data_IF_457448203334
#
_entry.id   IF_457448203334
#
_cell.length_a   1.000
_cell.length_b   1.000
_cell.length_c   1.000
_cell.angle_alpha   90.00
_cell.angle_beta   90.00
_cell.angle_gamma   90.00
#
_symmetry.space_group_name_H-M   'P 1'
#
loop_
_entity.id
_entity.type
_entity.pdbx_description
1 polymer ?
#
# COMPACT_ATOMS: atom_id res chain seq x y z
N UNK A 1 54.88 8.39 -42.73
CA UNK A 1 56.11 7.92 -42.79
C UNK A 1 56.15 6.67 -41.90
N UNK A 2 56.45 5.51 -41.96
CA UNK A 2 57.75 4.43 -40.99
C UNK A 2 57.17 4.77 -39.57
N UNK A 3 57.49 4.36 -38.41
CA UNK A 3 58.10 2.56 -37.98
C UNK A 3 57.41 2.19 -37.54
N UNK A 4 56.72 0.58 -37.90
CA UNK A 4 56.71 -0.53 -36.93
C UNK A 4 57.87 -1.20 -36.53
N UNK A 5 58.26 -1.93 -34.87
CA UNK A 5 59.01 -3.11 -35.30
C UNK A 5 59.01 -3.30 -33.40
N UNK A 6 59.58 -4.53 -32.87
CA UNK A 6 58.51 -5.17 -32.20
C UNK A 6 59.70 -5.61 -30.88
N UNK A 7 59.45 -6.60 -29.87
CA UNK A 7 59.21 -7.68 -29.27
C UNK A 7 61.08 -7.86 -28.56
N UNK A 8 61.00 -8.25 -27.74
CA UNK A 8 61.76 -9.03 -26.82
C UNK A 8 61.58 -9.31 -25.28
N UNK A 9 61.34 -10.45 -25.41
CA UNK A 9 61.27 -11.51 -24.25
C UNK A 9 62.69 -11.64 -23.56
N UNK A 10 63.00 -11.55 -22.43
CA UNK A 10 63.26 -13.03 -21.65
C UNK A 10 63.69 -12.72 -20.30
N UNK A 11 62.67 -13.15 -18.99
CA UNK A 11 63.59 -13.62 -17.58
C UNK A 11 65.07 -13.32 -16.87
N UNK A 12 64.69 -12.97 -15.32
CA UNK A 12 65.20 -13.75 -14.70
C UNK A 12 64.85 -13.93 -13.31
N UNK A 13 64.55 -14.76 -13.69
CA UNK A 13 64.22 -15.74 -12.26
C UNK A 13 65.17 -15.31 -10.69
N UNK A 14 64.44 -14.98 -10.06
CA UNK A 14 64.99 -15.29 -8.19
C UNK A 14 64.25 -15.40 -7.66
N UNK A 15 64.38 -16.65 -6.82
CA UNK A 15 63.63 -17.60 -6.16
C UNK A 15 64.68 -17.70 -4.88
N UNK A 16 63.10 -17.53 -3.42
CA UNK A 16 63.36 -18.30 -2.21
C UNK A 16 62.92 -17.65 -1.29
N UNK A 17 61.74 -18.18 -0.73
CA UNK A 17 61.39 -19.22 -0.12
C UNK A 17 61.21 -19.02 1.34
N UNK A 18 59.74 -19.27 1.76
CA UNK A 18 59.02 -19.46 2.76
C UNK A 18 59.13 -18.95 3.78
N UNK A 19 58.22 -18.45 5.09
CA UNK A 19 57.46 -19.55 6.47
C UNK A 19 56.66 -18.50 6.55
N UNK A 20 55.29 -18.89 6.57
CA UNK A 20 54.00 -19.37 7.72
C UNK A 20 53.82 -18.79 8.58
N UNK A 21 52.15 -18.84 8.75
CA UNK A 21 51.71 -18.20 9.80
C UNK A 21 50.24 -17.59 9.27
N UNK A 22 49.46 -18.97 8.95
CA UNK A 22 48.20 -19.15 9.53
C UNK A 22 47.91 -19.63 10.25
N UNK A 23 46.40 -19.18 11.19
CA UNK A 23 45.69 -19.62 12.50
C UNK A 23 44.61 -19.18 12.48
N UNK A 24 43.82 -20.17 12.29
CA UNK A 24 42.09 -20.00 11.85
C UNK A 24 42.13 -21.34 12.47
N UNK A 25 41.80 -21.53 13.35
CA UNK A 25 41.06 -22.61 14.49
C UNK A 25 39.64 -22.70 14.67
N UNK A 26 38.74 -23.41 15.01
CA UNK A 26 39.18 -24.95 14.79
C UNK A 26 37.27 -25.30 14.49
N UNK A 27 37.16 -26.12 13.59
CA UNK A 27 36.95 -27.85 13.67
C UNK A 27 35.04 -28.04 14.39
N UNK A 28 34.71 -28.78 13.97
CA UNK A 28 34.89 -30.36 12.62
C UNK A 28 33.53 -30.75 12.57
N UNK A 29 33.39 -31.31 10.90
CA UNK A 29 32.21 -32.21 10.44
C UNK A 29 33.44 -33.33 9.87
N UNK A 30 32.91 -34.59 10.32
CA UNK A 30 33.20 -35.79 10.06
C UNK A 30 32.58 -37.13 10.51
N UNK A 31 31.10 -37.38 9.37
CA UNK A 31 31.64 -38.46 8.60
C UNK A 31 30.49 -39.76 8.24
N UNK A 32 30.91 -39.76 6.98
CA UNK A 32 29.18 -41.18 6.51
C UNK A 32 28.40 -42.31 7.40
N UNK A 33 27.82 -42.63 7.11
CA UNK A 33 27.01 -44.11 7.07
C UNK A 33 27.98 -45.43 7.18
N UNK A 34 26.85 -46.42 6.57
CA UNK A 34 26.14 -47.14 7.47
C UNK A 34 26.04 -48.66 8.31
N UNK A 35 25.39 -49.63 8.35
CA UNK A 35 23.91 -49.36 8.04
C UNK A 35 22.96 -50.57 8.95
N UNK A 36 22.20 -50.56 8.69
CA UNK A 36 20.73 -51.97 9.24
C UNK A 36 20.54 -52.01 10.77
N UNK A 37 18.99 -52.04 10.32
CA UNK A 37 18.50 -52.59 11.76
C UNK A 37 17.17 -52.46 12.61
N UNK A 38 16.42 -52.62 12.36
CA UNK A 38 14.59 -52.55 12.52
C UNK A 38 14.33 -52.47 14.14
N UNK A 39 12.67 -51.49 13.76
CA UNK A 39 11.96 -51.76 15.09
C UNK A 39 11.76 -51.21 15.58
N UNK A 40 10.25 -50.74 15.94
CA UNK A 40 8.98 -50.31 17.27
C UNK A 40 9.49 -48.75 17.34
N UNK A 41 8.46 -48.31 17.78
CA UNK A 41 7.70 -47.14 18.23
C UNK A 41 7.35 -47.26 19.98
N UNK A 42 7.42 -46.14 20.12
CA UNK A 42 6.66 -45.89 21.64
C UNK A 42 6.18 -44.23 21.52
N UNK A 43 4.94 -44.02 22.26
CA UNK A 43 4.14 -43.31 21.97
C UNK A 43 4.14 -42.75 23.84
N UNK A 44 5.15 -41.40 24.21
CA UNK A 44 4.97 -41.68 25.54
C UNK A 44 4.54 -39.60 25.34
N UNK A 45 3.35 -39.75 26.18
CA UNK A 45 3.32 -37.80 26.25
C UNK A 45 4.12 -37.49 27.56
N UNK A 46 3.72 -36.52 27.71
CA UNK A 46 4.19 -35.91 28.68
C UNK A 46 4.38 -34.63 29.12
N UNK A 47 2.48 -33.86 29.33
CA UNK A 47 2.29 -32.41 29.67
C UNK A 47 3.07 -32.16 31.19
N UNK A 48 3.91 -31.27 31.31
CA UNK A 48 4.36 -30.33 32.54
C UNK A 48 4.27 -28.64 32.66
N UNK A 49 3.64 -28.11 33.07
CA UNK A 49 3.66 -26.95 33.36
C UNK A 49 4.72 -26.31 34.16
N UNK A 50 4.51 -25.16 34.38
CA UNK A 50 5.18 -24.13 34.66
C UNK A 50 6.89 -23.44 34.83
N UNK A 51 6.76 -21.76 35.32
CA UNK A 51 7.33 -20.85 35.93
C UNK A 51 8.10 -19.96 35.01
N UNK A 52 7.54 -18.73 35.30
CA UNK A 52 7.98 -17.94 34.83
C UNK A 52 9.11 -17.00 35.34
N UNK A 53 9.41 -15.91 34.40
CA UNK A 53 10.67 -14.77 34.87
C UNK A 53 10.38 -13.43 33.81
N UNK A 54 9.62 -12.64 33.87
CA UNK A 54 10.38 -10.81 34.42
C UNK A 54 11.80 -10.81 33.69
N UNK A 55 11.92 -9.82 33.24
CA UNK A 55 12.99 -9.48 32.23
C UNK A 55 13.33 -8.29 31.47
N UNK A 56 12.67 -6.72 32.33
CA UNK A 56 12.92 -5.50 31.48
C UNK A 56 14.53 -5.43 31.17
N UNK A 57 15.12 -4.94 30.17
CA UNK A 57 16.21 -4.70 29.70
C UNK A 57 15.74 -3.01 28.87
N UNK A 58 16.28 -1.96 29.51
CA UNK A 58 16.71 -0.58 28.44
C UNK A 58 17.92 -1.18 27.94
N UNK A 59 17.92 -0.39 26.92
CA UNK A 59 18.90 -0.47 25.75
C UNK A 59 19.45 0.98 25.65
N UNK A 60 19.96 1.76 26.21
CA UNK A 60 20.65 2.98 26.31
C UNK A 60 21.51 2.90 24.72
N UNK A 61 21.35 4.02 23.63
CA UNK A 61 22.49 4.30 23.14
C UNK A 61 22.38 5.10 21.89
N UNK A 62 22.02 6.75 21.40
CA UNK A 62 23.02 7.91 21.89
C UNK A 62 24.08 8.59 21.27
N UNK A 63 23.49 9.73 20.47
CA UNK A 63 24.30 10.60 20.07
C UNK A 63 23.22 10.79 18.50
N UNK A 64 23.58 12.24 18.35
CA UNK A 64 23.96 13.24 18.90
C UNK A 64 22.87 14.31 17.71
N UNK A 65 22.55 15.47 18.35
CA UNK A 65 21.81 16.74 17.83
C UNK A 65 23.56 17.49 17.28
N UNK A 66 22.50 17.98 16.34
CA UNK A 66 22.87 20.03 16.00
C UNK A 66 21.71 20.62 15.20
N UNK A 67 20.93 21.67 15.97
CA UNK A 67 21.07 22.36 17.46
C UNK A 67 21.28 23.54 16.99
N UNK A 68 19.81 24.66 16.89
CA UNK A 68 19.54 25.65 17.31
C UNK A 68 18.09 25.85 17.05
N UNK A 69 16.72 25.89 17.77
CA UNK A 69 17.07 26.73 19.32
C UNK A 69 16.84 28.32 18.91
N UNK A 70 15.38 28.85 18.84
CA UNK A 70 14.55 28.38 20.11
C UNK A 70 13.59 29.78 19.82
N UNK A 71 12.21 29.60 20.42
CA UNK A 71 11.76 29.37 21.23
C UNK A 71 10.10 29.39 21.92
N UNK A 72 9.66 28.08 21.87
CA UNK A 72 8.87 28.54 23.55
C UNK A 72 7.59 29.32 23.30
N UNK A 73 6.24 28.31 23.57
CA UNK A 73 4.93 29.20 23.40
C UNK A 73 3.97 27.79 23.89
N UNK A 74 3.61 27.38 24.68
CA UNK A 74 2.61 26.44 25.21
C UNK A 74 1.21 27.31 25.19
N UNK A 75 0.20 26.93 23.88
CA UNK A 75 -1.27 26.81 24.42
C UNK A 75 -1.97 27.22 22.87
N UNK A 76 -2.67 26.78 22.37
CA UNK A 76 -3.99 26.97 21.54
C UNK A 76 -3.74 25.97 20.17
N UNK A 77 -5.09 25.83 20.43
CA UNK A 77 -5.88 24.83 19.17
C UNK A 77 -5.83 26.15 17.84
N UNK A 78 -4.97 26.53 16.59
CA UNK A 78 -4.69 27.56 16.41
C UNK A 78 -5.66 27.04 14.95
N UNK A 79 -6.92 27.25 15.14
CA UNK A 79 -7.49 27.21 13.68
C UNK A 79 -7.21 28.87 12.80
N UNK A 80 -6.14 28.25 12.14
CA UNK A 80 -5.39 29.24 11.32
C UNK A 80 -6.15 29.08 10.11
N UNK A 81 -6.98 30.31 10.17
CA UNK A 81 -7.70 30.99 8.99
C UNK A 81 -6.30 32.09 7.88
N UNK A 82 -5.99 30.81 6.73
CA UNK A 82 -4.85 31.46 6.21
C UNK A 82 -5.60 30.78 5.06
N UNK A 83 -5.68 31.50 3.73
CA UNK A 83 -5.58 31.08 2.56
C UNK A 83 -6.34 29.76 2.29
N UNK A 84 -7.87 29.92 1.89
CA UNK A 84 -8.00 28.40 1.51
C UNK A 84 -7.30 27.89 0.43
N UNK A 85 -6.94 26.84 0.84
CA UNK A 85 -6.16 25.79 -0.33
C UNK A 85 -7.57 25.13 -1.03
N UNK A 86 -7.47 25.01 -2.45
CA UNK A 86 -8.46 25.14 -3.43
C UNK A 86 -9.54 24.12 -3.28
N UNK A 87 -10.78 24.20 -2.63
CA UNK A 87 -11.93 23.34 -3.43
C UNK A 87 -11.79 22.09 -2.27
N UNK A 88 -11.04 21.89 -1.16
CA UNK A 88 -11.00 20.45 -0.54
C UNK A 88 -12.15 20.56 0.22
N UNK A 89 -12.95 19.47 1.11
CA UNK A 89 -13.72 19.38 1.88
C UNK A 89 -13.70 20.02 3.13
N UNK A 90 -14.12 19.42 4.16
CA UNK A 90 -14.15 20.05 5.68
C UNK A 90 -12.81 19.41 6.12
N UNK A 91 -12.17 20.10 7.10
CA UNK A 91 -10.96 19.39 7.72
C UNK A 91 -11.47 18.57 8.87
N UNK A 92 -10.65 17.39 8.61
CA UNK A 92 -10.96 16.84 9.77
C UNK A 92 -10.51 17.13 11.22
N UNK A 93 -11.80 16.56 11.98
CA UNK A 93 -11.71 17.06 13.71
C UNK A 93 -10.91 16.28 14.92
N UNK A 94 -10.75 15.23 14.63
CA UNK A 94 -10.00 13.80 15.22
C UNK A 94 -8.89 13.30 14.52
N UNK A 95 -8.03 13.25 15.33
CA UNK A 95 -6.81 12.64 14.72
C UNK A 95 -7.25 11.06 14.77
N UNK A 96 -6.71 10.23 13.33
CA UNK A 96 -6.96 8.57 13.12
C UNK A 96 -5.88 7.82 13.13
N UNK A 97 -5.88 7.75 13.59
CA UNK A 97 -4.66 6.11 14.13
C UNK A 97 -4.96 4.82 13.31
N UNK A 98 -3.72 4.45 12.74
CA UNK A 98 -3.43 3.21 12.30
C UNK A 98 -2.70 2.39 12.53
N UNK A 99 -3.26 1.26 13.52
CA UNK A 99 -2.17 0.38 13.79
C UNK A 99 -2.07 0.62 15.61
N UNK A 100 -2.81 1.71 15.88
CA UNK A 100 -2.46 2.72 17.26
C UNK A 100 -1.48 3.09 17.27
N UNK A 101 -0.76 3.16 15.82
CA UNK A 101 0.14 4.61 15.33
C UNK A 101 -0.41 6.15 14.98
N UNK A 102 0.13 7.14 15.25
CA UNK A 102 -0.33 8.33 14.28
C UNK A 102 0.50 8.88 13.17
N UNK A 103 0.71 8.88 12.18
CA UNK A 103 1.31 9.45 10.81
C UNK A 103 0.53 10.54 10.30
N UNK A 104 1.75 11.05 9.71
CA UNK A 104 1.32 12.61 8.98
C UNK A 104 -0.01 12.48 8.31
N UNK A 105 -0.68 11.79 7.69
CA UNK A 105 -1.83 12.00 7.01
C UNK A 105 -2.84 11.65 7.66
N UNK A 106 -2.90 11.89 9.27
CA UNK A 106 -3.81 11.25 10.13
C UNK A 106 -3.66 12.49 11.89
N UNK A 107 -2.64 12.94 12.09
CA UNK A 107 -2.37 14.02 12.86
C UNK A 107 -2.95 15.14 13.25
N UNK A 108 -3.69 15.20 11.96
CA UNK A 108 -4.39 17.08 12.33
C UNK A 108 -3.34 18.55 11.74
N UNK A 109 -2.35 18.03 11.10
CA UNK A 109 -1.67 18.90 10.58
C UNK A 109 -1.40 19.02 9.62
N UNK A 110 -0.67 20.15 8.63
CA UNK A 110 -0.60 20.29 7.69
C UNK A 110 1.33 19.84 7.76
N UNK A 111 1.59 19.09 7.06
CA UNK A 111 2.73 18.45 7.11
C UNK A 111 4.07 19.20 6.23
N UNK A 112 3.67 18.58 4.91
CA UNK A 112 4.04 19.38 3.46
C UNK A 112 4.03 20.66 3.45
N UNK A 113 2.88 21.62 3.92
CA UNK A 113 2.68 23.39 4.18
C UNK A 113 1.86 23.69 2.91
N UNK A 114 0.96 22.53 2.47
CA UNK A 114 0.22 23.37 1.20
C UNK A 114 -1.04 23.76 1.43
N UNK A 115 -1.54 23.74 3.02
CA UNK A 115 -2.58 24.37 3.62
C UNK A 115 -3.70 23.09 3.29
N UNK A 116 -3.71 22.06 2.66
CA UNK A 116 -4.41 20.99 3.32
C UNK A 116 -4.06 20.51 4.40
N UNK A 117 -5.29 19.65 5.18
CA UNK A 117 -4.91 18.67 6.28
C UNK A 117 -5.37 17.40 5.98
N UNK A 118 -4.63 16.45 6.52
CA UNK A 118 -4.77 14.69 6.62
C UNK A 118 -5.60 14.30 5.13
N UNK A 119 -7.14 13.77 5.60
CA UNK A 119 -7.90 13.49 4.66
C UNK A 119 -8.36 14.10 3.73
N UNK A 120 -8.28 16.07 3.89
CA UNK A 120 -8.51 17.02 2.92
C UNK A 120 -7.35 17.07 1.92
N UNK A 121 -6.26 16.53 2.13
CA UNK A 121 -5.16 16.33 1.08
C UNK A 121 -5.34 15.17 0.10
N UNK A 122 -5.36 15.58 -1.41
CA UNK A 122 -5.31 14.65 -2.43
C UNK A 122 -4.10 13.47 -2.15
N UNK A 123 -2.72 14.21 -1.44
CA UNK A 123 -1.69 12.94 -1.68
C UNK A 123 -1.85 12.29 -0.51
N UNK A 124 -2.56 12.05 0.40
CA UNK A 124 -2.75 11.79 1.40
C UNK A 124 -3.91 10.02 0.55
N UNK A 125 -3.14 9.05 1.04
CA UNK A 125 -3.83 8.11 0.65
C UNK A 125 -4.97 7.24 1.74
N UNK A 126 -4.35 7.53 3.10
CA UNK A 126 -5.34 7.16 4.31
C UNK A 126 -4.61 7.28 5.84
N UNK A 127 -4.87 7.03 6.52
CA UNK A 127 -4.10 7.35 7.98
C UNK A 127 -3.36 6.49 7.72
N UNK A 128 -2.83 5.20 7.30
CA UNK A 128 -1.54 4.39 7.44
C UNK A 128 -0.55 5.04 6.31
N UNK A 129 -0.79 6.31 5.64
CA UNK A 129 0.24 6.95 5.08
C UNK A 129 1.10 8.05 5.87
N UNK A 130 2.17 7.95 5.84
CA UNK A 130 3.42 9.07 6.70
C UNK A 130 4.12 9.70 5.59
N UNK A 131 3.40 10.48 4.82
CA UNK A 131 3.55 11.65 3.74
C UNK A 131 2.87 12.19 3.26
N UNK A 132 2.65 13.32 3.91
CA UNK A 132 1.65 14.45 2.84
C UNK A 132 1.87 14.98 1.65
N UNK A 133 3.27 14.59 1.12
CA UNK A 133 4.53 15.07 -0.45
C UNK A 133 3.94 14.17 -1.12
N UNK A 134 3.27 12.89 -1.34
CA UNK A 134 3.50 12.04 -1.96
C UNK A 134 2.43 10.39 -1.90
N UNK A 135 2.59 9.82 -3.11
CA UNK A 135 1.93 8.66 -2.72
C UNK A 135 2.22 7.42 -2.90
N UNK A 136 3.34 7.60 -1.66
CA UNK A 136 4.60 6.62 -1.23
C UNK A 136 4.17 7.04 0.49
N UNK A 137 3.46 5.95 0.86
CA UNK A 137 3.13 5.75 2.43
C UNK A 137 4.06 6.30 3.59
N UNK A 138 5.11 5.94 2.85
CA UNK A 138 6.62 6.24 3.81
C UNK A 138 6.69 5.17 5.18
N UNK A 139 5.49 4.16 5.47
CA UNK A 139 5.65 3.90 6.29
C UNK A 139 6.74 2.26 6.24
N UNK A 140 7.15 2.04 7.65
CA UNK A 140 8.54 0.79 8.30
C UNK A 140 7.65 -0.45 7.37
N UNK A 141 8.08 -1.00 6.46
CA UNK A 141 7.66 -2.33 5.56
C UNK A 141 6.51 -2.30 4.30
N UNK A 142 6.67 -0.89 3.91
CA UNK A 142 5.79 -0.67 2.44
C UNK A 142 6.65 -0.94 1.36
N UNK A 143 7.81 -0.88 1.62
CA UNK A 143 8.92 -1.43 0.31
C UNK A 143 8.52 -2.87 -0.37
N UNK A 144 8.31 -3.53 0.81
CA UNK A 144 7.70 -5.35 0.38
C UNK A 144 8.97 -5.78 0.27
N UNK A 145 8.82 -7.07 0.38
CA UNK A 145 9.75 -8.28 -0.50
C UNK A 145 9.77 -7.74 -2.16
N UNK A 146 11.05 -7.99 -2.64
CA UNK A 146 10.84 -7.55 -4.42
C UNK A 146 10.25 -8.83 -5.03
N UNK A 147 9.18 -8.27 -5.63
CA UNK A 147 8.21 -8.40 -6.61
C UNK A 147 6.37 -8.81 -6.12
N UNK A 148 6.89 -9.00 -4.63
CA UNK A 148 5.44 -8.92 -4.02
C UNK A 148 4.86 -7.96 -3.32
N UNK A 149 4.00 -8.39 -3.72
CA UNK A 149 2.83 -7.06 -2.95
C UNK A 149 1.41 -7.63 -2.51
N UNK A 150 1.22 -7.08 -1.74
CA UNK A 150 -0.33 -7.49 -0.59
C UNK A 150 -1.48 -6.05 -0.62
N UNK A 151 -1.97 -6.30 0.28
CA UNK A 151 -2.88 -4.60 0.37
C UNK A 151 -1.40 -3.42 0.57
N UNK A 152 -1.62 -2.59 -0.35
CA UNK A 152 -0.20 -1.51 -0.69
C UNK A 152 -0.86 -0.60 0.63
N UNK A 153 -2.41 -0.44 1.23
CA UNK A 153 -2.30 0.39 1.63
C UNK A 153 -3.14 0.34 2.77
N UNK A 154 -2.44 -1.06 3.38
CA UNK A 154 -2.61 -1.32 4.70
C UNK A 154 -0.82 -1.29 5.72
N UNK A 155 -0.69 -1.79 6.54
CA UNK A 155 0.47 -1.27 7.74
C UNK A 155 1.87 -2.06 6.80
N UNK A 156 1.49 -3.53 6.54
CA UNK A 156 2.88 -4.56 6.27
C UNK A 156 2.32 -5.05 5.20
N UNK A 157 3.34 -5.52 4.28
CA UNK A 157 3.76 -5.98 2.97
C UNK A 157 3.88 -7.22 3.42
N UNK A 158 3.69 -7.87 4.30
CA UNK A 158 3.47 -9.45 3.91
C UNK A 158 2.23 -10.10 4.25
N UNK A 159 2.26 -10.82 3.44
CA UNK A 159 1.01 -11.97 2.80
C UNK A 159 0.43 -12.75 4.75
N UNK A 160 -0.23 -12.75 5.39
CA UNK A 160 -0.83 -13.05 6.52
C UNK A 160 -1.81 -12.40 7.66
N UNK A 161 -2.49 -11.30 7.64
CA UNK A 161 -3.15 -10.69 8.08
C UNK A 161 -4.33 -9.94 7.19
N UNK A 162 -3.93 -10.44 5.81
CA UNK A 162 -5.72 -9.87 4.57
C UNK A 162 -5.73 -10.80 3.58
N UNK A 163 -4.65 -11.59 3.33
CA UNK A 163 -4.85 -12.89 2.53
C UNK A 163 -5.17 -12.09 1.23
N UNK A 164 -4.52 -10.92 0.94
CA UNK A 164 -4.30 -10.26 -0.38
C UNK A 164 -2.46 -10.84 -1.11
N UNK A 165 -3.16 -11.39 -2.29
CA UNK A 165 -1.97 -11.99 -3.17
C UNK A 165 -1.38 -11.41 -4.46
N UNK A 166 -0.43 -10.91 -4.98
CA UNK A 166 0.45 -10.31 -5.99
C UNK A 166 1.62 -10.63 -5.95
N UNK A 167 2.26 -10.75 -7.61
CA UNK A 167 3.40 -10.76 -7.49
C UNK A 167 3.75 -9.80 -8.99
N UNK A 168 4.31 -8.91 -8.57
CA UNK A 168 5.11 -8.06 -9.98
C UNK A 168 5.57 -8.85 -11.22
N UNK A 169 6.15 -10.18 -10.74
CA UNK A 169 6.22 -11.04 -12.33
C UNK A 169 5.38 -11.16 -12.86
N UNK A 170 3.71 -11.16 -12.30
CA UNK A 170 2.30 -11.23 -13.64
C UNK A 170 2.45 -10.11 -14.17
N UNK A 171 2.75 -9.28 -14.19
CA UNK A 171 2.57 -7.89 -14.74
C UNK A 171 3.40 -8.07 -16.19
N UNK A 172 2.71 -7.80 -17.26
CA UNK A 172 3.23 -7.81 -18.28
C UNK A 172 4.11 -6.59 -18.94
N UNK A 173 4.50 -5.62 -18.02
CA UNK A 173 5.24 -4.49 -18.34
C UNK A 173 6.81 -4.83 -17.66
N UNK A 174 6.78 -5.62 -17.16
CA UNK A 174 7.72 -6.25 -16.14
C UNK A 174 8.83 -7.17 -17.29
N UNK A 175 9.08 -6.46 -18.50
CA UNK A 175 9.99 -6.73 -19.62
C UNK A 175 11.10 -5.46 -19.77
N UNK A 176 12.09 -6.23 -20.59
CA UNK A 176 13.54 -5.44 -20.87
C UNK A 176 13.12 -4.04 -21.81
N UNK A 177 13.88 -3.36 -21.47
CA UNK A 177 14.37 -3.19 -20.62
C UNK A 177 14.38 -1.74 -19.29
N UNK A 178 12.80 -1.63 -19.49
CA UNK A 178 12.08 -1.11 -18.57
C UNK A 178 12.18 -1.80 -16.95
N UNK A 179 11.78 -3.22 -16.87
CA UNK A 179 11.32 -3.70 -15.79
C UNK A 179 10.19 -3.34 -14.93
N UNK A 180 9.14 -2.76 -15.25
CA UNK A 180 7.84 -1.95 -14.74
C UNK A 180 7.42 -3.13 -13.89
N UNK A 181 6.35 -2.80 -12.85
CA UNK A 181 6.48 -1.68 -11.79
C UNK A 181 7.92 -1.40 -11.28
N UNK A 182 8.40 -2.42 -10.67
CA UNK A 182 9.93 -2.13 -10.04
C UNK A 182 11.03 -2.04 -10.66
N UNK A 183 11.64 -1.22 -11.94
CA UNK A 183 12.62 -1.25 -12.49
C UNK A 183 13.88 -1.69 -11.71
N UNK A 184 13.56 -1.18 -10.64
CA UNK A 184 15.52 -1.08 -9.47
C UNK A 184 15.54 -2.51 -9.47
N UNK A 185 14.14 -3.54 -9.31
CA UNK A 185 14.99 -4.86 -9.34
C UNK A 185 15.20 -5.76 -10.74
N UNK A 186 14.69 -4.78 -11.93
CA UNK A 186 15.48 -5.60 -12.98
C UNK A 186 14.64 -7.09 -13.15
N UNK A 187 16.22 -7.57 -14.31
CA UNK A 187 15.19 -9.29 -14.62
C UNK A 187 14.91 -9.75 -13.30
N UNK A 188 14.88 -9.31 -12.26
CA UNK A 188 14.27 -10.09 -10.99
C UNK A 188 12.69 -10.58 -10.88
N UNK A 189 12.05 -9.44 -11.60
CA UNK A 189 11.00 -9.52 -11.75
C UNK A 189 10.66 -9.77 -12.62
N UNK A 190 11.26 -9.70 -13.87
CA UNK A 190 11.19 -10.28 -15.61
C UNK A 190 9.86 -10.86 -15.26
N UNK A 191 8.12 -10.61 -16.19
CA UNK A 191 7.75 -11.08 -16.61
C UNK A 191 7.30 -12.51 -16.66
N UNK A 192 6.57 -13.54 -15.39
CA UNK A 192 6.77 -14.56 -15.77
C UNK A 192 5.02 -15.01 -15.54
N UNK A 193 4.59 -15.33 -16.56
CA UNK A 193 3.12 -15.79 -16.20
C UNK A 193 2.86 -17.50 -15.56
N UNK A 194 3.87 -17.96 -15.00
CA UNK A 194 3.92 -19.19 -13.85
C UNK A 194 4.19 -18.37 -12.74
N UNK A 195 4.24 -17.52 -12.52
CA UNK A 195 5.19 -17.20 -11.37
C UNK A 195 4.42 -17.58 -9.95
N UNK A 196 4.88 -17.97 -8.87
CA UNK A 196 4.47 -18.70 -8.11
C UNK A 196 4.31 -17.14 -6.55
N UNK A 197 3.18 -16.75 -6.41
CA UNK A 197 3.32 -15.62 -5.33
C UNK A 197 3.17 -16.37 -3.82
N UNK A 198 4.30 -16.06 -3.07
CA UNK A 198 3.69 -16.20 -1.53
C UNK A 198 2.69 -16.07 -1.06
N UNK A 199 2.15 -17.29 -0.18
CA UNK A 199 0.76 -17.67 0.42
C UNK A 199 -0.40 -18.22 -0.53
N UNK A 200 0.01 -18.10 -2.00
CA UNK A 200 -0.88 -18.35 -3.04
C UNK A 200 -0.31 -19.20 -3.61
N UNK A 201 0.63 -20.54 -3.59
CA UNK A 201 1.72 -21.49 -4.30
C UNK A 201 0.52 -22.16 -5.10
N UNK A 202 -0.62 -22.41 -5.08
CA UNK A 202 -1.67 -22.98 -6.06
C UNK A 202 -2.23 -22.28 -7.02
N UNK A 203 -2.27 -21.09 -7.16
CA UNK A 203 -2.81 -19.96 -7.90
C UNK A 203 -2.07 -19.34 -8.93
N UNK A 204 -2.26 -19.65 -10.31
CA UNK A 204 -1.85 -18.87 -11.45
C UNK A 204 -1.78 -16.85 -11.39
N UNK A 205 -1.12 -16.29 -11.81
CA UNK A 205 -1.15 -14.79 -12.61
C UNK A 205 -2.33 -14.95 -12.86
N UNK A 206 -3.43 -15.76 -13.61
CA UNK A 206 -4.18 -15.42 -14.09
C UNK A 206 -5.56 -15.48 -13.13
N UNK A 207 -5.37 -16.45 -12.14
CA UNK A 207 -6.16 -17.11 -11.04
C UNK A 207 -6.38 -15.71 -10.23
N UNK A 208 -5.39 -14.74 -9.67
CA UNK A 208 -5.39 -13.90 -9.11
C UNK A 208 -5.80 -12.72 -9.30
N UNK A 209 -5.33 -12.48 -10.77
CA UNK A 209 -5.63 -11.55 -11.61
C UNK A 209 -7.49 -11.43 -11.50
N UNK A 210 -8.27 -12.42 -12.05
CA UNK A 210 -9.10 -12.59 -12.00
C UNK A 210 -10.24 -12.75 -9.89
N UNK A 211 -9.43 -13.17 -9.23
CA UNK A 211 -10.01 -13.45 -7.98
C UNK A 211 -9.03 -13.11 -6.72
N UNK A 212 -9.39 -12.32 -5.86
CA UNK A 212 -8.95 -12.75 -4.61
C UNK A 212 -9.50 -13.02 -3.22
N UNK A 213 -9.16 -13.48 -2.10
CA UNK A 213 -10.10 -14.06 -1.17
C UNK A 213 -10.73 -12.80 -0.79
N UNK A 214 -11.66 -13.43 0.19
CA UNK A 214 -12.82 -12.78 0.23
C UNK A 214 -12.25 -11.52 1.91
N UNK A 215 -11.55 -11.99 2.39
CA UNK A 215 -10.44 -11.59 3.54
C UNK A 215 -10.05 -10.52 3.13
N UNK A 216 -9.48 -10.92 1.95
CA UNK A 216 -8.85 -9.11 0.91
C UNK A 216 -9.19 -8.06 0.62
N UNK A 217 -10.81 -8.67 0.59
CA UNK A 217 -11.71 -7.69 0.11
C UNK A 217 -12.34 -6.94 0.83
N UNK A 218 -12.39 -7.23 2.50
CA UNK A 218 -12.93 -7.07 3.88
C UNK A 218 -11.73 -6.03 4.44
N UNK A 219 -10.43 -6.83 4.21
CA UNK A 219 -9.41 -5.80 4.89
C UNK A 219 -9.00 -4.46 3.91
N UNK A 220 -8.87 -4.79 2.56
CA UNK A 220 -7.62 -4.06 2.00
C UNK A 220 -8.74 -3.01 0.82
N UNK A 221 -10.25 -3.30 0.37
CA UNK A 221 -11.20 -2.62 -0.11
C UNK A 221 -11.53 -1.61 0.31
N UNK A 222 -11.86 -1.67 1.85
CA UNK A 222 -12.27 -0.36 2.35
C UNK A 222 -10.87 0.76 2.10
N UNK A 223 -9.64 0.61 2.08
CA UNK A 223 -8.62 0.81 2.39
C UNK A 223 -7.78 1.57 0.69
N UNK A 224 -8.59 0.92 -0.86
CA UNK A 224 -8.09 0.55 -1.86
C UNK A 224 -8.75 2.15 -1.90
N UNK A 225 -8.29 3.20 -2.74
CA UNK A 225 -8.89 4.57 -3.28
C UNK A 225 -9.93 3.95 -4.56
N UNK A 226 -10.63 5.11 -4.57
CA UNK A 226 -11.26 4.59 -6.22
C UNK A 226 -9.89 5.16 -7.36
N UNK A 227 -10.04 4.20 -8.25
CA UNK A 227 -9.62 4.34 -9.35
C UNK A 227 -7.68 3.42 -9.01
N UNK A 228 -7.77 2.92 -7.93
CA UNK A 228 -6.90 2.17 -7.44
C UNK A 228 -7.34 0.35 -7.35
N UNK A 229 -6.23 -0.73 -7.75
CA UNK A 229 -6.18 -2.05 -7.00
C UNK A 229 -5.43 -1.75 -6.13
N UNK A 230 -5.64 -2.87 -4.87
CA UNK A 230 -5.70 -3.66 -3.73
C UNK A 230 -3.87 -3.58 -3.70
N UNK A 231 -3.03 -3.78 -4.97
CA UNK A 231 -1.45 -3.34 -4.78
C UNK A 231 -1.23 -2.39 -5.47
N UNK A 232 -1.71 -1.16 -4.84
CA UNK A 232 -1.37 0.23 -5.90
C UNK A 232 -0.64 0.53 -6.90
N UNK A 233 -1.73 -0.33 -7.95
CA UNK A 233 -1.88 0.08 -9.57
C UNK A 233 -2.71 0.79 -9.50
N UNK A 234 -2.90 2.13 -9.72
CA UNK A 234 -3.83 3.35 -9.84
C UNK A 234 -3.75 3.78 -11.35
N UNK A 235 -5.23 4.03 -11.75
CA UNK A 235 -5.98 5.19 -12.40
C UNK A 235 -5.40 6.71 -12.45
N UNK A 236 -4.17 7.32 -13.09
CA UNK A 236 -3.72 8.95 -12.65
C UNK A 236 -3.22 9.66 -13.97
N UNK A 237 -3.78 10.84 -14.24
CA UNK A 237 -5.15 10.92 -13.16
C UNK A 237 -6.18 9.92 -13.75
N UNK A 238 -7.23 9.96 -12.76
CA UNK A 238 -8.64 9.31 -13.08
C UNK A 238 -9.41 9.40 -14.39
N UNK A 239 -9.72 8.34 -15.20
CA UNK A 239 -10.07 8.33 -16.15
C UNK A 239 -9.29 8.94 -17.34
N UNK A 240 -7.83 9.01 -17.49
CA UNK A 240 -6.93 9.09 -18.27
C UNK A 240 -6.55 7.82 -19.10
N UNK A 241 -7.07 6.53 -18.49
CA UNK A 241 -6.85 5.16 -18.83
C UNK A 241 -5.37 4.78 -18.81
N UNK A 242 -3.98 5.75 -17.75
CA UNK A 242 -3.24 5.17 -17.50
C UNK A 242 -3.03 4.72 -16.43
N UNK A 243 -1.98 3.75 -15.93
CA UNK A 243 -2.36 3.04 -14.34
C UNK A 243 -0.17 3.10 -14.11
N UNK A 244 -0.51 3.24 -13.55
CA UNK A 244 0.94 3.96 -12.30
C UNK A 244 1.22 3.29 -11.17
N UNK A 245 2.58 2.77 -10.60
CA UNK A 245 2.73 2.27 -9.29
C UNK A 245 2.83 3.19 -8.55
N UNK A 246 1.96 3.55 -7.38
CA UNK A 246 2.13 4.15 -5.97
C UNK A 246 3.22 4.10 -5.46
N UNK A 247 4.26 2.93 -5.46
CA UNK A 247 5.36 2.53 -4.93
C UNK A 247 6.50 2.50 -5.50
N UNK A 248 6.27 3.21 -6.40
CA UNK A 248 7.58 3.65 -7.24
C UNK A 248 8.78 4.24 -6.47
N UNK A 249 9.50 3.96 -6.48
CA UNK A 249 10.92 4.61 -6.21
C UNK A 249 12.06 4.69 -7.05
N UNK A 250 12.12 5.07 -8.03
CA UNK A 250 13.13 5.99 -9.01
C UNK A 250 14.34 5.71 -8.53
N UNK A 251 14.62 6.62 -6.87
CA UNK A 251 15.84 6.29 -6.21
C UNK A 251 16.79 5.52 -6.23
N UNK A 252 15.84 4.17 -5.67
CA UNK A 252 15.81 2.68 -4.64
C UNK A 252 16.92 3.14 -3.51
N UNK A 253 16.07 4.41 -2.90
CA UNK A 253 16.38 4.51 -1.54
C UNK A 253 15.30 4.51 -0.51
N UNK A 254 14.29 3.85 -1.30
CA UNK A 254 12.73 3.93 -0.13
C UNK A 254 11.99 5.16 -0.03
N UNK A 255 12.51 6.41 -1.04
CA UNK A 255 11.42 6.83 -1.10
C UNK A 255 10.94 7.57 -2.44
N UNK A 256 9.50 7.16 -1.87
CA UNK A 256 8.48 7.46 -3.23
C UNK A 256 8.70 9.09 -4.42
N UNK A 257 8.95 8.43 -5.64
CA UNK A 257 9.01 9.57 -6.83
C UNK A 257 7.99 9.73 -7.08
N UNK A 258 6.80 8.98 -7.20
CA UNK A 258 5.10 8.77 -7.70
C UNK A 258 4.61 10.17 -6.99
N UNK A 259 4.07 11.13 -7.69
CA UNK A 259 2.90 11.95 -7.21
C UNK A 259 1.93 12.47 -8.50
N UNK A 260 0.99 13.52 -8.32
CA UNK A 260 -0.20 13.95 -9.03
C UNK A 260 0.62 14.27 -10.51
N UNK A 261 1.49 15.98 -10.10
CA UNK A 261 1.99 16.42 -10.81
C UNK A 261 3.01 15.86 -11.69
N UNK A 262 3.85 14.52 -11.47
CA UNK A 262 4.69 13.67 -12.35
C UNK A 262 4.21 12.83 -12.87
N UNK A 263 2.76 12.44 -13.09
CA UNK A 263 1.84 10.79 -13.18
C UNK A 263 2.52 10.39 -14.25
N UNK A 264 2.66 11.38 -15.33
CA UNK A 264 3.12 11.34 -16.77
C UNK A 264 4.66 10.77 -17.46
N UNK A 265 5.23 10.80 -16.23
CA UNK A 265 6.69 10.52 -16.42
C UNK A 265 6.88 9.06 -15.32
N UNK A 266 6.97 8.20 -16.74
CA UNK A 266 7.35 6.70 -15.89
C UNK A 266 8.66 6.53 -15.57
N UNK A 267 9.41 7.05 -15.71
CA UNK A 267 10.77 6.87 -14.74
C UNK A 267 10.49 7.48 -13.41
N UNK A 268 9.05 8.49 -12.99
CA UNK A 268 8.79 8.56 -11.64
C UNK A 268 7.69 8.37 -11.44
N UNK A 269 6.93 7.70 -11.95
CA UNK A 269 5.61 6.71 -11.97
C UNK A 269 5.50 5.81 -12.67
N UNK A 270 5.89 4.58 -12.76
CA UNK A 270 6.35 3.37 -13.11
C UNK A 270 4.67 2.71 -13.50
N UNK A 271 5.20 2.41 -14.97
CA UNK A 271 3.86 1.76 -15.32
C UNK A 271 3.56 0.65 -15.00
N UNK A 272 2.30 0.34 -14.45
CA UNK A 272 1.67 -1.06 -13.64
C UNK A 272 0.04 -1.53 -14.40
N UNK A 273 0.20 -3.07 -14.53
CA UNK A 273 -0.95 -3.41 -14.59
C UNK A 273 -1.93 -3.64 -13.63
N UNK A 274 -3.16 -3.21 -13.64
CA UNK A 274 -4.09 -3.22 -12.83
C UNK A 274 -4.63 -5.09 -12.38
N UNK A 275 -4.79 -4.96 -11.27
CA UNK A 275 -5.12 -6.50 -10.67
C UNK A 275 -6.62 -6.29 -10.94
N UNK A 276 -7.28 -7.03 -11.87
CA UNK A 276 -9.06 -6.95 -12.21
C UNK A 276 -9.29 -7.37 -10.90
N UNK A 277 -9.58 -8.23 -9.93
CA UNK A 277 -10.24 -8.60 -9.22
C UNK A 277 -10.11 -8.10 -7.83
N UNK A 278 -9.66 -6.94 -7.36
CA UNK A 278 -9.48 -5.87 -6.61
C UNK A 278 -9.22 -4.31 -7.35
N UNK A 279 -9.68 -4.46 -8.22
CA UNK A 279 -10.04 -3.16 -8.85
C UNK A 279 -11.00 -2.26 -8.32
N UNK A 280 -10.85 -1.23 -7.47
CA UNK A 280 -11.57 -0.59 -7.17
C UNK A 280 -12.44 0.80 -8.10
N UNK A 281 -12.80 0.82 -9.41
CA UNK A 281 -13.01 1.30 -10.67
C UNK A 281 -13.27 2.69 -10.13
N UNK A 282 -12.57 3.90 -10.91
CA UNK A 282 -13.35 5.30 -10.37
C UNK A 282 -14.27 5.68 -11.88
N UNK A 283 -15.86 5.56 -10.72
CA UNK A 283 -16.85 6.50 -11.50
C UNK A 283 -17.53 7.45 -11.64
N UNK A 284 -18.07 7.98 -12.20
CA UNK A 284 -18.66 9.32 -13.28
C UNK A 284 -18.56 10.20 -12.24
N UNK A 285 -19.56 9.64 -10.92
CA UNK A 285 -20.22 10.97 -10.00
C UNK A 285 -19.13 10.61 -8.36
N UNK A 286 -17.86 9.20 -8.90
CA UNK A 286 -16.93 9.52 -7.51
C UNK A 286 -15.98 10.37 -7.75
N UNK A 287 -15.10 11.17 -6.66
CA UNK A 287 -14.12 11.12 -6.67
C UNK A 287 -12.73 9.96 -5.99
N UNK A 288 -11.52 10.24 -7.17
CA UNK A 288 -10.71 9.40 -7.39
C UNK A 288 -9.45 10.27 -7.23
N UNK A 289 -8.76 9.19 -7.10
CA UNK A 289 -7.39 9.43 -7.00
C UNK A 289 -6.88 10.03 -8.26
N UNK A 290 -6.52 11.32 -8.12
CA UNK A 290 -6.34 13.18 -9.70
C UNK A 290 -7.88 13.12 -10.13
N UNK A 291 -8.92 13.29 -9.08
CA UNK A 291 -9.91 13.34 -9.54
C UNK A 291 -10.62 14.16 -8.66
N UNK A 292 -10.49 15.46 -8.10
CA UNK A 292 -11.04 16.10 -7.27
C UNK A 292 -12.14 16.70 -7.08
N UNK A 293 -13.09 16.55 -8.03
CA UNK A 293 -14.39 17.59 -8.91
C UNK A 293 -15.04 16.53 -9.09
N UNK A 294 -16.36 16.78 -8.98
CA UNK A 294 -18.04 15.92 -9.65
C UNK A 294 -18.44 17.09 -10.86
N UNK A 295 -18.93 16.43 -11.70
CA UNK A 295 -19.90 17.35 -12.40
C UNK A 295 -21.05 17.41 -11.92
N UNK A 296 -21.54 18.65 -12.50
CA UNK A 296 -23.06 19.27 -11.44
C UNK A 296 -24.07 18.41 -11.31
N UNK A 297 -24.50 17.78 -12.46
CA UNK A 297 -25.40 16.48 -12.83
C UNK A 297 -25.39 15.75 -11.17
N UNK A 298 -24.20 15.26 -11.14
CA UNK A 298 -24.47 14.16 -9.75
C UNK A 298 -24.69 14.46 -8.16
N UNK A 299 -24.84 16.23 -8.29
CA UNK A 299 -25.76 16.79 -6.79
C UNK A 299 -27.30 16.88 -7.15
N UNK A 300 -27.78 15.96 -8.10
CA UNK A 300 -29.37 16.10 -8.58
C UNK A 300 -30.03 15.39 -8.25
N UNK A 301 -29.31 14.24 -8.14
CA UNK A 301 -29.98 12.96 -7.95
C UNK A 301 -30.52 12.39 -6.07
N UNK A 302 -29.86 13.26 -5.28
CA UNK A 302 -30.26 13.48 -4.08
C UNK A 302 -29.43 12.58 -3.33
N UNK A 303 -28.76 13.20 -2.48
CA UNK A 303 -28.06 13.04 -1.09
C UNK A 303 -26.61 14.27 -1.39
N UNK A 304 -26.47 15.35 -1.04
CA UNK A 304 -25.79 16.43 -1.81
C UNK A 304 -26.04 17.60 -0.57
N UNK A 305 -27.45 18.24 -0.15
CA UNK A 305 -27.92 19.53 -0.21
C UNK A 305 -28.30 19.15 1.54
N UNK A 306 -27.19 19.49 2.45
CA UNK A 306 -27.08 19.22 3.80
C UNK A 306 -27.41 20.72 4.13
N UNK A 307 -29.07 20.65 4.26
CA UNK A 307 -29.93 21.85 4.60
C UNK A 307 -30.88 21.13 6.03
N UNK A 308 -30.20 21.45 6.77
CA UNK A 308 -30.82 21.01 8.29
C UNK A 308 -31.78 21.19 8.67
N UNK A 309 -32.01 20.01 9.33
CA UNK A 309 -33.43 19.70 9.87
C UNK A 309 -33.81 19.17 10.99
N UNK A 310 -33.55 19.57 12.33
CA UNK A 310 -33.91 19.51 13.51
C UNK A 310 -34.97 18.33 14.06
N UNK A 311 -35.32 17.25 14.38
CA UNK A 311 -35.63 16.63 15.22
C UNK A 311 -36.75 15.49 14.64
N UNK A 312 -36.80 14.59 15.13
CA UNK A 312 -38.00 13.66 15.49
C UNK A 312 -37.63 11.89 14.73
N UNK A 313 -37.85 11.18 16.10
CA UNK A 313 -38.06 9.57 16.00
C UNK A 313 -39.93 9.37 15.56
N UNK A 314 -39.45 8.26 14.67
CA UNK A 314 -40.59 7.51 14.75
C UNK A 314 -39.84 6.28 13.88
N UNK A 315 -39.96 4.87 14.64
CA UNK A 315 -40.32 3.75 14.30
C UNK A 315 -41.55 3.39 13.57
N UNK A 316 -41.24 2.68 12.39
CA UNK A 316 -42.62 2.31 11.62
C UNK A 316 -42.15 0.90 11.22
N UNK A 317 -42.54 -0.74 11.79
CA UNK A 317 -42.74 -1.80 11.12
C UNK A 317 -43.32 -2.04 9.53
N UNK A 318 -42.76 -2.97 8.71
CA UNK A 318 -43.78 -4.05 7.99
C UNK A 318 -43.39 -3.58 6.79
N UNK A 319 -43.07 -4.52 5.67
CA UNK A 319 -42.90 -5.90 5.74
C UNK A 319 -43.67 -6.36 4.24
N UNK A 320 -42.52 -7.62 4.15
CA UNK A 320 -43.36 -8.68 2.79
C UNK A 320 -43.04 -8.20 1.57
N UNK A 321 -42.31 -8.83 0.72
CA UNK A 321 -42.68 -10.18 -0.25
C UNK A 321 -41.46 -10.61 -1.03
N UNK A 322 -41.77 -12.17 -1.14
CA UNK A 322 -40.67 -12.85 -1.75
C UNK A 322 -41.10 -12.89 -3.14
N UNK A 323 -40.72 -13.00 -4.43
CA UNK A 323 -40.44 -13.51 -5.85
C UNK A 323 -39.10 -13.79 -6.13
N UNK A 324 -39.54 -15.27 -6.19
CA UNK A 324 -38.49 -16.65 -6.94
C UNK A 324 -38.61 -16.13 -8.49
N UNK A 325 -38.02 -16.55 -9.29
CA UNK A 325 -37.75 -16.65 -10.83
C UNK A 325 -36.89 -16.49 -12.01
N UNK A 326 -35.79 -17.60 -11.50
CA UNK A 326 -35.42 -18.47 -12.38
C UNK A 326 -34.85 -17.87 -13.99
N UNK A 327 -33.37 -18.09 -13.85
CA UNK A 327 -32.55 -19.02 -15.29
C UNK A 327 -31.67 -18.03 -16.09
N UNK A 328 -30.31 -18.06 -16.13
CA UNK A 328 -29.48 -18.24 -16.97
C UNK A 328 -28.86 -17.24 -17.32
N UNK A 329 -28.02 -16.98 -17.83
CA UNK A 329 -26.15 -16.55 -18.68
C UNK A 329 -25.29 -15.94 -18.11
N UNK A 330 -24.43 -16.66 -18.43
CA UNK A 330 -23.09 -16.54 -17.52
C UNK A 330 -22.25 -14.99 -18.28
N UNK A 331 -21.74 -14.72 -16.77
CA UNK A 331 -20.60 -13.36 -16.86
C UNK A 331 -19.64 -13.26 -15.59
N UNK A 332 -18.55 -13.33 -15.79
CA UNK A 332 -17.93 -13.74 -14.49
C UNK A 332 -18.07 -12.72 -13.63
N UNK A 333 -17.97 -12.60 -12.19
CA UNK A 333 -17.62 -11.16 -11.48
C UNK A 333 -16.84 -10.65 -11.43
N UNK A 334 -16.13 -9.77 -12.19
CA UNK A 334 -15.15 -8.90 -11.92
C UNK A 334 -15.55 -8.37 -10.45
N UNK A 335 -14.86 -7.65 -9.45
CA UNK A 335 -15.24 -6.73 -8.13
C UNK A 335 -15.23 -5.87 -9.06
N UNK A 336 -16.51 -5.39 -9.07
CA UNK A 336 -17.24 -3.85 -9.49
C UNK A 336 -17.11 -3.09 -8.11
N UNK A 337 -16.51 -2.19 -7.71
CA UNK A 337 -16.72 -0.88 -7.50
C UNK A 337 -18.18 -0.63 -6.96
N UNK A 338 -19.14 -0.91 -5.75
CA UNK A 338 -19.96 -0.82 -5.37
C UNK A 338 -20.07 0.66 -5.32
N UNK A 339 -19.89 1.46 -6.14
CA UNK A 339 -20.30 3.08 -6.42
C UNK A 339 -21.35 2.91 -6.32
N UNK A 340 -21.91 3.83 -5.69
CA UNK A 340 -23.45 3.84 -5.91
C UNK A 340 -24.20 3.18 -6.55
N UNK A 341 -25.40 2.56 -6.19
CA UNK A 341 -26.33 2.02 -7.07
C UNK A 341 -27.15 2.81 -7.68
N UNK A 342 -27.22 4.36 -7.96
CA UNK A 342 -27.87 5.57 -7.90
C UNK A 342 -27.10 6.49 -9.17
N UNK A 343 -25.73 6.76 -9.04
CA UNK A 343 -25.09 7.02 -9.88
C UNK A 343 -24.82 8.80 -8.71
N UNK A 344 -24.51 8.39 -7.21
CA UNK A 344 -23.81 9.27 -5.99
C UNK A 344 -22.63 8.76 -6.18
N UNK A 345 -22.18 9.80 -4.72
CA UNK A 345 -20.66 9.49 -4.75
C UNK A 345 -20.22 8.67 -3.85
N UNK A 346 -20.86 8.16 -3.37
CA UNK A 346 -20.49 6.87 -2.84
C UNK A 346 -22.04 5.88 -2.09
N UNK A 347 -21.22 4.71 -1.87
CA UNK A 347 -22.14 3.32 -1.51
C UNK A 347 -23.48 3.63 -0.44
N UNK A 348 -24.35 3.22 -0.46
CA UNK A 348 -26.00 3.84 -0.10
C UNK A 348 -25.34 3.88 1.42
N UNK A 349 -25.88 4.49 2.23
CA UNK A 349 -25.46 4.41 3.87
C UNK A 349 -23.90 5.23 3.88
N UNK A 350 -22.92 4.84 3.12
CA UNK A 350 -22.18 5.96 3.55
C UNK A 350 -21.96 6.93 3.47
N UNK A 351 -21.18 7.82 4.36
CA UNK A 351 -21.06 9.15 4.03
C UNK A 351 -20.16 9.89 2.99
N UNK A 352 -20.44 10.72 2.34
CA UNK A 352 -19.28 11.61 1.34
C UNK A 352 -18.65 12.33 2.03
N UNK A 353 -17.64 12.64 1.36
CA UNK A 353 -16.77 13.47 2.12
C UNK A 353 -15.84 14.24 1.29
N UNK A 354 -14.76 14.88 1.38
CA UNK A 354 -14.08 15.61 0.44
C UNK A 354 -14.40 16.91 -0.38
N UNK A 355 -15.63 16.91 -0.57
CA UNK A 355 -15.61 17.70 -1.36
C UNK A 355 -16.61 19.60 -0.79
N UNK A 356 -16.59 20.34 -0.77
CA UNK A 356 -17.14 21.64 -0.19
C UNK A 356 -18.29 21.93 -0.09
N UNK A 357 -18.31 21.84 1.46
CA UNK A 357 -20.18 21.74 2.33
C UNK A 357 -20.79 20.45 2.63
N UNK A 358 -19.93 19.04 2.11
CA UNK A 358 -19.39 18.25 3.37
C UNK A 358 -18.95 18.25 4.18
N UNK A 359 -19.88 17.33 5.59
CA UNK A 359 -19.26 17.37 6.45
C UNK A 359 -17.91 16.39 7.05
N UNK A 360 -17.09 16.97 8.14
CA UNK A 360 -15.47 15.58 7.91
C UNK A 360 -16.22 14.43 8.17
N UNK A 361 -15.51 13.25 8.23
CA UNK A 361 -15.97 11.84 8.62
C UNK A 361 -15.81 11.71 10.06
N UNK A 362 -16.72 11.01 10.36
CA UNK A 362 -16.86 10.78 12.48
C UNK A 362 -15.59 10.16 12.87
N UNK A 363 -15.06 10.17 13.89
CA UNK A 363 -14.35 9.02 14.60
C UNK A 363 -14.15 7.97 14.45
N UNK A 364 -12.65 7.56 14.06
CA UNK A 364 -12.85 6.56 13.57
C UNK A 364 -13.21 6.12 12.07
N UNK A 365 -13.35 7.16 11.31
CA UNK A 365 -13.22 6.93 10.03
C UNK A 365 -12.57 7.83 9.40
N UNK A 366 -11.86 7.61 8.26
CA UNK A 366 -10.80 8.66 7.22
C UNK A 366 -11.56 8.80 5.76
N UNK A 367 -11.44 9.96 5.52
CA UNK A 367 -11.93 10.00 4.13
C UNK A 367 -10.95 9.69 2.91
N UNK A 368 -11.62 8.44 2.45
CA UNK A 368 -11.02 7.81 1.32
C UNK A 368 -11.49 7.97 -0.68
N UNK A 369 -10.92 8.92 -0.84
CA UNK A 369 -11.83 9.32 -2.36
C UNK A 369 -12.49 9.65 -2.25
N UNK A 370 -13.08 10.32 -1.69
CA UNK A 370 -14.58 10.95 -1.34
C UNK A 370 -15.37 10.37 -0.42
N UNK A 371 -15.23 9.27 0.29
CA UNK A 371 -15.91 8.28 0.84
C UNK A 371 -15.69 7.65 2.58
N UNK A 372 -16.08 8.29 3.64
CA UNK A 372 -16.04 7.91 5.31
C UNK A 372 -15.45 6.66 5.23
N UNK A 373 -14.69 5.72 5.10
CA UNK A 373 -14.59 4.43 5.28
C UNK A 373 -13.78 4.06 6.96
N UNK A 374 -14.59 3.10 7.14
CA UNK A 374 -13.98 2.45 8.86
C UNK A 374 -12.63 2.55 9.31
N UNK A 375 -11.71 3.36 9.53
CA UNK A 375 -10.54 3.27 10.07
C UNK A 375 -10.35 2.19 11.19
N UNK A 376 -10.40 0.97 10.33
CA UNK A 376 -10.62 -0.52 11.97
C UNK A 376 -9.20 -0.98 12.12
N UNK A 377 -8.13 -0.32 12.30
CA UNK A 377 -7.15 -0.82 12.61
C UNK A 377 -5.88 -0.23 13.87
#
# INVERSE_FOLDING_TARGET
MRIALPLSFMFLTTLLGSAVGAGCSSSTVDGAAPPDGTGAGDSGGGSASGGGASGGGDASGGGDASGGGASGGAGGAGAGAGTAGVGGGAPPTSVVTCQGKVYECGDLLDNDGDGLIDSQDPDCLGACDNTEDSYYGGIPGQAGPACTVDCYFDQDSGSGNDDCHWNHQCDPNEVAPGYHPESSNGAMCAYNEAASTPGAQDKSCADLDRKQSSTCHTVCGPLTPNGCDCFGCCELPAGGGKYVWLGSDARGDGTGSCTLDVADDPSLCEPCKPVAACLNTCGRCELCLGKDTLPDDCFEGGAGSGTGGAGGSASGAGGGASGDGGAGGATGTGGGGTGGENGGQCEAGVQPCGLPGQEPCSAGYYCITGCCQPNLR
#
